data_IF_339474954082
#
_entry.id   IF_339474954082
#
_cell.length_a   1.000
_cell.length_b   1.000
_cell.length_c   1.000
_cell.angle_alpha   90.00
_cell.angle_beta   90.00
_cell.angle_gamma   90.00
#
_symmetry.space_group_name_H-M   'P 1'
#
loop_
_entity.id
_entity.type
_entity.pdbx_description
1 polymer ?
#
# COMPACT_ATOMS: atom_id res chain seq x y z
N UNK A 1 1.54 -43.83 5.61
CA UNK A 1 2.26 -43.24 6.06
C UNK A 1 2.58 -41.73 5.24
N UNK A 2 2.43 -41.24 5.91
CA UNK A 2 1.87 -39.40 5.82
C UNK A 2 3.33 -38.83 5.14
N UNK A 3 3.09 -38.04 4.52
CA UNK A 3 4.44 -37.35 3.55
C UNK A 3 3.97 -36.25 3.07
N UNK A 4 2.95 -36.10 2.86
CA UNK A 4 2.09 -34.67 1.77
C UNK A 4 1.63 -33.11 2.73
N UNK A 5 2.10 -32.96 4.04
CA UNK A 5 1.84 -31.92 5.25
C UNK A 5 2.80 -31.03 5.26
N UNK A 6 3.58 -30.56 4.55
CA UNK A 6 4.70 -29.38 5.12
C UNK A 6 5.40 -28.74 3.90
N UNK A 7 5.00 -28.16 3.50
CA UNK A 7 5.18 -27.64 2.34
C UNK A 7 3.66 -26.51 1.50
N UNK A 8 2.85 -25.71 2.26
CA UNK A 8 1.70 -25.09 1.92
C UNK A 8 1.74 -23.79 2.68
N UNK A 9 2.23 -23.63 3.72
CA UNK A 9 2.52 -22.48 4.09
C UNK A 9 3.65 -21.33 3.29
N UNK A 10 4.52 -21.43 2.47
CA UNK A 10 5.48 -20.77 1.94
C UNK A 10 4.87 -20.74 0.81
N UNK A 11 4.61 -21.65 0.24
CA UNK A 11 4.00 -20.87 -1.72
C UNK A 11 2.65 -20.29 -1.35
N UNK A 12 1.87 -19.76 -0.47
CA UNK A 12 1.04 -18.84 -0.22
C UNK A 12 1.35 -17.69 0.15
N UNK A 13 2.75 -17.58 1.17
CA UNK A 13 3.13 -16.23 1.35
C UNK A 13 3.48 -15.58 0.01
N UNK A 14 4.32 -16.35 -1.07
CA UNK A 14 5.03 -15.93 -1.68
C UNK A 14 4.16 -15.25 -3.19
N UNK A 15 2.73 -16.07 -3.35
CA UNK A 15 1.81 -15.70 -4.32
C UNK A 15 1.53 -14.63 -4.04
N UNK A 16 0.89 -14.39 -2.61
CA UNK A 16 0.29 -13.22 -2.00
C UNK A 16 1.35 -11.94 -2.35
N UNK A 17 2.60 -12.27 -2.16
CA UNK A 17 3.94 -11.48 -1.71
C UNK A 17 3.94 -10.83 -3.56
N UNK A 18 3.84 -11.42 -4.44
CA UNK A 18 3.74 -11.24 -5.66
C UNK A 18 2.64 -10.81 -6.42
N UNK A 19 1.74 -11.33 -5.80
CA UNK A 19 0.70 -9.82 -6.02
C UNK A 19 0.19 -8.80 -5.24
N UNK A 20 1.45 -8.43 -4.27
CA UNK A 20 1.32 -7.44 -3.35
C UNK A 20 2.35 -6.64 -4.09
N UNK A 21 3.71 -6.86 -5.04
CA UNK A 21 4.46 -6.37 -5.48
C UNK A 21 3.99 -5.51 -6.42
N UNK A 22 3.01 -6.60 -7.12
CA UNK A 22 2.87 -5.90 -8.53
C UNK A 22 1.52 -4.84 -8.77
N UNK A 23 0.70 -5.29 -7.26
CA UNK A 23 -0.04 -3.97 -7.16
C UNK A 23 0.54 -2.67 -6.50
N UNK A 24 1.56 -2.82 -5.70
CA UNK A 24 2.15 -1.74 -5.42
C UNK A 24 2.99 -1.09 -6.67
N UNK A 25 3.85 -1.68 -7.72
CA UNK A 25 4.21 -0.89 -8.84
C UNK A 25 3.37 -0.55 -9.72
N UNK A 26 2.34 -1.39 -10.14
CA UNK A 26 1.11 -0.50 -10.61
C UNK A 26 0.62 0.87 -10.06
N UNK A 27 0.39 0.99 -8.15
CA UNK A 27 0.30 2.13 -7.84
C UNK A 27 1.06 3.25 -7.76
N UNK A 28 2.77 2.68 -7.71
CA UNK A 28 4.01 3.59 -7.84
C UNK A 28 3.92 3.91 -9.15
N UNK A 29 3.75 3.71 -10.46
CA UNK A 29 3.57 3.49 -11.53
C UNK A 29 2.42 4.88 -11.93
N UNK A 30 1.45 4.86 -11.19
CA UNK A 30 0.40 5.82 -11.22
C UNK A 30 0.72 6.87 -10.86
N UNK A 31 1.31 7.11 -9.30
CA UNK A 31 1.78 8.16 -8.10
C UNK A 31 2.78 8.64 -9.44
N UNK A 32 3.88 8.15 -10.22
CA UNK A 32 4.84 8.67 -10.69
C UNK A 32 4.51 9.52 -12.03
N UNK A 33 3.73 8.77 -12.82
CA UNK A 33 2.92 9.28 -13.60
C UNK A 33 1.76 10.68 -13.97
N UNK A 34 1.33 10.06 -12.71
CA UNK A 34 -0.19 11.28 -11.91
C UNK A 34 0.70 11.81 -10.59
N UNK A 35 1.15 13.31 -11.03
CA UNK A 35 1.61 14.23 -9.87
C UNK A 35 0.07 14.37 -9.17
N UNK A 36 -1.03 14.62 -9.37
CA UNK A 36 -1.88 14.83 -8.68
C UNK A 36 -2.80 13.74 -8.30
N UNK A 37 -2.00 12.53 -8.09
CA UNK A 37 -2.09 11.43 -7.94
C UNK A 37 -2.92 11.54 -5.94
N UNK A 38 -3.83 11.44 -5.45
CA UNK A 38 -4.23 11.07 -4.22
C UNK A 38 -4.36 9.60 -3.78
N UNK A 39 -3.96 8.42 -3.07
CA UNK A 39 -4.16 7.52 -2.23
C UNK A 39 -5.69 7.82 -2.01
N UNK A 40 -6.57 6.28 -2.10
CA UNK A 40 -7.58 6.21 -1.13
C UNK A 40 -7.03 5.20 0.28
N UNK A 41 -7.81 4.76 0.91
CA UNK A 41 -7.36 4.09 1.91
C UNK A 41 -7.18 2.71 2.11
N UNK A 42 -7.93 2.09 0.93
CA UNK A 42 -6.95 0.54 1.03
C UNK A 42 -5.94 0.63 0.10
N UNK A 43 -5.32 2.04 -0.74
CA UNK A 43 -4.54 1.96 -1.02
C UNK A 43 -3.15 2.48 -0.15
N UNK A 44 -3.57 3.36 0.53
CA UNK A 44 -2.54 4.27 1.41
C UNK A 44 -2.43 2.70 2.58
N UNK A 45 -3.06 1.76 2.86
CA UNK A 45 -2.65 0.52 3.80
C UNK A 45 -2.32 -0.28 3.51
N UNK A 46 -2.00 -0.55 1.31
CA UNK A 46 -1.27 -1.20 0.88
C UNK A 46 0.30 -0.68 0.48
N UNK A 47 0.33 1.05 0.30
CA UNK A 47 1.75 1.60 0.40
C UNK A 47 2.18 1.95 1.90
N UNK A 48 1.60 1.55 2.75
CA UNK A 48 1.93 1.76 4.28
C UNK A 48 2.78 0.57 4.56
N UNK A 49 2.14 -0.16 4.29
CA UNK A 49 2.65 -1.87 4.49
C UNK A 49 4.07 -2.02 3.68
N UNK A 50 4.45 -0.90 2.52
CA UNK A 50 5.50 -1.55 1.80
C UNK A 50 6.75 0.18 2.27
N UNK A 51 5.92 1.19 2.99
CA UNK A 51 6.78 2.28 3.52
C UNK A 51 7.91 1.81 3.78
N UNK A 52 8.24 0.93 4.56
CA UNK A 52 9.50 0.41 5.44
C UNK A 52 11.02 0.89 3.91
N UNK A 53 10.24 -0.21 3.14
CA UNK A 53 11.19 -0.57 1.59
C UNK A 53 11.63 0.70 0.82
N UNK A 54 10.67 1.70 1.11
CA UNK A 54 10.78 3.18 0.69
C UNK A 54 11.00 4.53 0.93
N UNK A 55 11.98 3.64 2.96
CA UNK A 55 12.08 4.69 3.82
C UNK A 55 13.20 5.79 3.10
N UNK A 56 13.00 6.76 2.39
CA UNK A 56 13.97 7.51 2.29
C UNK A 56 14.11 7.97 0.52
N UNK A 57 12.77 7.31 -0.04
CA UNK A 57 12.40 8.34 -1.07
C UNK A 57 11.70 9.27 -0.98
N UNK A 58 12.16 10.36 -1.64
CA UNK A 58 11.52 11.56 -1.56
C UNK A 58 10.14 11.70 -2.07
N UNK A 59 9.78 10.54 -3.18
CA UNK A 59 8.28 10.69 -3.53
C UNK A 59 7.44 10.10 -2.62
N UNK A 60 7.85 8.81 -2.00
CA UNK A 60 6.78 8.45 -1.61
C UNK A 60 6.54 9.56 -0.08
N UNK A 61 7.42 10.00 0.24
CA UNK A 61 6.59 11.20 1.39
C UNK A 61 6.08 12.62 1.14
N UNK A 62 5.78 12.54 -0.01
CA UNK A 62 5.29 13.66 -1.22
C UNK A 62 3.93 12.88 -0.98
N UNK A 63 3.49 11.27 -1.85
CA UNK A 63 2.63 10.75 -1.88
C UNK A 63 2.28 10.87 -0.02
N UNK A 64 2.16 10.68 0.35
CA UNK A 64 1.86 10.37 2.13
C UNK A 64 1.37 11.90 2.46
N UNK A 65 2.14 13.03 2.24
CA UNK A 65 2.22 14.13 2.96
C UNK A 65 0.30 14.67 1.91
N UNK A 66 0.54 14.78 0.33
CA UNK A 66 -0.74 14.62 0.03
C UNK A 66 -2.33 14.07 0.30
N UNK A 67 -1.70 12.76 0.64
CA UNK A 67 -2.55 11.73 0.96
C UNK A 67 -3.36 12.74 2.45
N UNK A 68 -2.63 13.05 3.13
CA UNK A 68 -2.85 13.46 4.81
C UNK A 68 -3.77 15.21 4.37
N UNK A 69 -3.05 15.68 3.78
CA UNK A 69 -3.60 17.00 3.32
C UNK A 69 -5.09 16.87 1.82
N UNK A 70 -4.94 16.04 1.51
CA UNK A 70 -6.67 15.81 1.25
C UNK A 70 -7.33 15.05 1.91
N UNK A 71 -7.24 14.39 2.89
CA UNK A 71 -7.52 13.60 3.96
C UNK A 71 -8.24 14.68 4.89
N UNK A 72 -6.99 15.86 5.63
CA UNK A 72 -7.67 16.63 6.86
C UNK A 72 -8.75 17.74 5.64
N UNK A 73 -8.91 17.87 4.26
CA UNK A 73 -9.82 18.72 3.96
C UNK A 73 -11.18 18.08 3.90
N UNK A 74 -11.33 16.87 4.60
CA UNK A 74 -12.34 16.40 4.23
C UNK A 74 -13.16 16.35 6.07
N UNK A 75 -13.61 16.83 6.49
CA UNK A 75 -14.02 16.94 7.75
C UNK A 75 -14.75 16.29 8.39
N UNK A 76 -15.72 15.40 7.40
CA UNK A 76 -16.52 14.07 7.49
C UNK A 76 -15.67 12.56 7.33
N UNK A 77 -14.47 12.35 7.52
CA UNK A 77 -13.95 11.38 7.78
C UNK A 77 -13.20 11.26 8.69
N UNK A 78 -13.19 12.29 9.85
CA UNK A 78 -12.80 11.68 10.44
C UNK A 78 -13.79 11.80 12.20
N UNK A 79 -14.97 11.91 11.46
CA UNK A 79 -15.96 11.89 12.62
C UNK A 79 -16.83 10.39 12.55
N UNK A 80 -16.61 9.34 12.40
CA UNK A 80 -17.10 8.05 12.35
C UNK A 80 -16.86 7.03 13.46
N UNK A 81 -16.40 7.74 14.71
CA UNK A 81 -16.27 7.34 15.78
C UNK A 81 -17.67 8.24 17.30
N UNK A 82 -18.42 8.31 16.72
CA UNK A 82 -19.69 7.86 18.03
C UNK A 82 -20.12 7.19 18.21
#
# INVERSE_FOLDING_TARGET
>A
MAALERGRDGHTDKATNDTLEAAIASLWDKINTQKDYVLDRDEFALFNYFIYRYKGNNVAQRTVARFWDHYKGDPNAAESKT
#
